data_IF_918945223602
#
_entry.id   IF_918945223602
#
_cell.length_a   1.000
_cell.length_b   1.000
_cell.length_c   1.000
_cell.angle_alpha   90.00
_cell.angle_beta   90.00
_cell.angle_gamma   90.00
#
_symmetry.space_group_name_H-M   'P 1'
#
loop_
_entity.id
_entity.type
_entity.pdbx_description
1 polymer ?
#
# COMPACT_ATOMS: atom_id res chain seq x y z
N UNK A 1 6.77 5.03 -43.06
CA UNK A 1 6.35 4.23 -42.10
C UNK A 1 7.24 4.16 -41.06
N UNK A 2 6.31 4.64 -39.89
CA UNK A 2 6.31 4.48 -38.48
C UNK A 2 7.65 3.50 -37.72
N UNK A 3 8.62 3.73 -37.49
CA UNK A 3 9.01 2.96 -36.59
C UNK A 3 8.55 1.96 -35.67
N UNK A 4 8.31 0.88 -35.32
CA UNK A 4 7.80 0.31 -34.54
C UNK A 4 8.86 -0.16 -33.63
N UNK A 5 8.71 0.82 -32.39
CA UNK A 5 9.47 0.80 -30.96
C UNK A 5 8.89 -0.51 -30.31
N UNK A 6 9.75 -1.75 -30.59
CA UNK A 6 9.49 -3.00 -29.87
C UNK A 6 10.51 -2.59 -28.28
N UNK A 7 9.48 -1.99 -27.32
CA UNK A 7 9.34 -2.51 -25.96
C UNK A 7 9.57 -3.43 -25.87
N UNK A 8 10.30 -4.36 -25.13
CA UNK A 8 10.51 -5.28 -24.77
C UNK A 8 9.45 -6.41 -24.26
N UNK A 9 8.30 -7.04 -24.45
CA UNK A 9 7.22 -7.37 -24.35
C UNK A 9 7.91 -8.77 -23.12
N UNK A 10 8.70 -8.04 -22.03
CA UNK A 10 8.75 -9.23 -20.68
C UNK A 10 7.02 -10.13 -21.20
N UNK A 11 6.95 -11.04 -20.57
CA UNK A 11 5.63 -11.78 -20.77
C UNK A 11 5.65 -11.64 -19.18
N UNK A 12 4.56 -10.59 -18.74
CA UNK A 12 4.66 -10.04 -17.38
C UNK A 12 3.98 -11.15 -16.39
N UNK A 13 4.54 -12.19 -16.33
CA UNK A 13 3.98 -13.40 -15.11
C UNK A 13 4.50 -12.89 -13.67
N UNK A 14 5.15 -12.08 -13.84
CA UNK A 14 5.29 -11.49 -12.14
C UNK A 14 4.73 -10.79 -11.79
N UNK A 15 3.84 -9.89 -12.94
CA UNK A 15 3.29 -9.20 -12.86
C UNK A 15 1.81 -8.78 -12.16
N UNK A 16 1.49 -10.56 -12.47
CA UNK A 16 -0.12 -10.63 -11.49
C UNK A 16 0.20 -10.61 -10.09
N UNK A 17 1.30 -11.02 -9.67
CA UNK A 17 1.46 -11.06 -8.10
C UNK A 17 1.62 -9.53 -7.33
N UNK A 18 2.30 -8.71 -8.37
CA UNK A 18 2.46 -7.44 -7.91
C UNK A 18 1.34 -6.77 -8.21
N UNK A 19 0.55 -6.64 -9.08
CA UNK A 19 -0.56 -6.13 -9.24
C UNK A 19 -1.76 -5.91 -8.37
N UNK A 20 -1.96 -7.47 -8.00
CA UNK A 20 -2.63 -7.95 -6.42
C UNK A 20 -2.12 -7.24 -5.44
N UNK A 21 -1.23 -7.28 -4.93
CA UNK A 21 -0.25 -6.67 -4.36
C UNK A 21 -0.89 -5.10 -4.00
N UNK A 22 -0.60 -4.76 -5.30
CA UNK A 22 -0.58 -3.48 -5.29
C UNK A 22 -2.27 -2.64 -5.01
N UNK A 23 -3.43 -3.76 -5.78
CA UNK A 23 -4.63 -3.65 -5.24
C UNK A 23 -5.01 -3.92 -3.69
N UNK A 24 -4.77 -5.30 -3.34
CA UNK A 24 -5.01 -4.67 -1.98
C UNK A 24 -4.02 -4.05 -1.04
N UNK A 25 -3.26 -3.45 -0.87
CA UNK A 25 -2.45 -2.42 -0.38
C UNK A 25 -3.38 -0.61 -0.88
N UNK A 26 -3.49 -0.41 -2.22
CA UNK A 26 -4.10 0.55 -2.74
C UNK A 26 -6.05 0.16 -1.99
N UNK A 27 -6.25 -0.79 -1.38
CA UNK A 27 -7.51 -0.83 -0.93
C UNK A 27 -7.45 -0.71 0.77
N UNK A 28 -6.44 -0.31 1.39
CA UNK A 28 -6.66 0.06 2.66
C UNK A 28 -6.59 1.36 2.58
N UNK A 29 -7.81 2.50 3.18
CA UNK A 29 -7.76 3.45 3.37
C UNK A 29 -6.46 4.21 3.64
N UNK A 30 -5.89 5.36 3.19
CA UNK A 30 -5.04 6.38 3.93
C UNK A 30 -5.57 6.93 5.13
N UNK A 31 -4.80 6.39 6.27
CA UNK A 31 -5.12 7.37 7.65
C UNK A 31 -5.18 9.01 7.59
N UNK A 32 -5.68 9.52 7.80
CA UNK A 32 -5.51 11.01 7.95
C UNK A 32 -4.63 11.19 9.08
N UNK A 33 -4.20 12.46 8.83
CA UNK A 33 -2.82 12.98 9.54
C UNK A 33 -3.21 13.06 11.52
N UNK A 34 -4.61 13.46 11.36
CA UNK A 34 -5.61 13.25 13.30
C UNK A 34 -5.56 11.98 13.19
N UNK A 35 -5.98 11.29 12.42
CA UNK A 35 -6.27 9.46 13.26
C UNK A 35 -4.43 9.44 13.25
N UNK A 36 -3.62 9.63 12.71
CA UNK A 36 -2.70 8.97 12.82
C UNK A 36 -1.70 9.77 14.31
N UNK A 37 -1.82 10.85 14.34
CA UNK A 37 -1.98 11.36 16.14
C UNK A 37 -3.19 10.93 16.98
N UNK A 38 -4.32 10.34 16.92
CA UNK A 38 -5.06 9.51 17.31
C UNK A 38 -4.13 8.26 17.83
N UNK A 39 -3.90 7.35 17.15
CA UNK A 39 -3.38 6.24 17.04
C UNK A 39 -2.02 6.07 17.71
N UNK A 40 -0.95 7.32 17.43
CA UNK A 40 0.19 7.19 18.17
C UNK A 40 -0.54 8.10 19.35
N UNK A 41 -1.02 8.54 20.35
CA UNK A 41 -1.30 8.93 21.35
C UNK A 41 -2.11 7.21 22.50
N UNK A 42 -3.01 6.49 21.73
CA UNK A 42 -3.19 5.29 21.97
C UNK A 42 -2.25 4.21 22.24
N UNK A 43 -1.91 4.15 21.12
CA UNK A 43 -0.15 3.33 21.09
C UNK A 43 0.52 3.81 22.48
N UNK A 44 0.64 5.25 22.78
CA UNK A 44 1.62 6.03 24.16
C UNK A 44 1.22 4.86 25.57
N UNK A 45 -0.23 5.02 24.92
CA UNK A 45 -1.17 4.52 26.55
C UNK A 45 -1.14 2.69 26.12
N UNK A 46 -0.69 2.29 25.54
CA UNK A 46 -0.24 0.62 25.49
C UNK A 46 -1.09 -0.20 24.53
N UNK A 47 -2.28 0.88 23.89
CA UNK A 47 -2.94 -0.17 22.77
C UNK A 47 -2.66 -0.96 22.03
N UNK A 48 -2.46 -2.17 21.63
CA UNK A 48 -1.68 -2.83 20.47
C UNK A 48 -2.74 -2.70 19.45
N UNK A 49 -4.13 -2.21 19.46
CA UNK A 49 -4.84 -2.47 18.47
C UNK A 49 -4.41 -1.18 17.88
N UNK A 50 -4.42 -0.15 18.25
CA UNK A 50 -3.76 1.30 17.69
C UNK A 50 -2.18 1.26 16.57
N UNK A 51 -1.53 0.57 17.46
CA UNK A 51 -0.52 -0.25 17.13
C UNK A 51 -0.52 -1.06 15.69
N UNK A 52 -1.49 -2.09 15.60
CA UNK A 52 -1.60 -2.72 14.71
C UNK A 52 -2.69 -1.88 13.19
N UNK A 53 -3.27 -1.21 13.52
CA UNK A 53 -3.89 -0.38 12.92
C UNK A 53 -3.39 0.69 11.87
N UNK A 54 -2.15 1.62 12.49
CA UNK A 54 -1.14 2.45 12.12
C UNK A 54 -0.40 1.66 11.43
N UNK A 55 0.26 0.55 12.00
CA UNK A 55 1.35 -0.63 11.22
C UNK A 55 0.94 -0.85 9.76
N UNK A 56 -0.57 -1.06 9.63
CA UNK A 56 -1.53 -1.41 8.72
C UNK A 56 -1.73 -0.11 7.57
N UNK A 57 -1.80 0.61 7.73
CA UNK A 57 -2.58 1.95 6.87
C UNK A 57 -0.72 2.69 6.74
N UNK A 58 0.33 2.07 6.86
CA UNK A 58 1.77 2.78 6.71
C UNK A 58 2.65 1.86 5.88
#
# INVERSE_FOLDING_TARGET
>A
MRQLKITKSITNRESASLDKYLQEIGREDLITVEEEVELAQAIKKGDRKALEKLTRAN
#
